data_IF_194957016581
#
_entry.id   IF_194957016581
#
_cell.length_a   1.000
_cell.length_b   1.000
_cell.length_c   1.000
_cell.angle_alpha   90.00
_cell.angle_beta   90.00
_cell.angle_gamma   90.00
#
_symmetry.space_group_name_H-M   'P 1'
#
loop_
_entity.id
_entity.type
_entity.pdbx_description
1 polymer ?
#
# COMPACT_ATOMS: atom_id res chain seq x y z
N UNK A 1 33.23 122.96 44.96
CA UNK A 1 33.56 121.94 46.12
C UNK A 1 32.65 121.09 45.75
N UNK A 2 33.09 119.82 45.20
CA UNK A 2 32.60 118.24 44.73
C UNK A 2 31.63 117.98 45.16
N UNK A 3 30.60 116.91 44.52
CA UNK A 3 30.47 115.72 44.58
C UNK A 3 29.85 115.55 43.72
N UNK A 4 30.52 114.51 42.60
CA UNK A 4 30.14 113.37 41.44
C UNK A 4 28.74 112.75 42.08
N UNK A 5 28.23 112.27 41.53
CA UNK A 5 28.66 110.23 40.77
C UNK A 5 27.64 109.69 40.49
N UNK A 6 27.29 109.26 39.17
CA UNK A 6 27.15 108.06 38.68
C UNK A 6 25.43 107.73 38.00
N UNK A 7 25.13 107.83 36.85
CA UNK A 7 24.76 106.72 35.95
C UNK A 7 23.97 105.37 36.82
N UNK A 8 22.60 105.73 36.37
CA UNK A 8 22.40 104.13 36.40
C UNK A 8 21.01 104.23 35.15
N UNK A 9 21.16 103.68 34.00
CA UNK A 9 20.48 103.53 33.33
C UNK A 9 19.61 101.85 33.84
N UNK A 10 18.95 101.87 34.13
CA UNK A 10 18.25 100.51 34.42
C UNK A 10 17.29 100.27 33.40
N UNK A 11 17.64 98.83 32.75
CA UNK A 11 16.85 98.43 31.70
C UNK A 11 15.54 98.10 32.32
N UNK A 12 14.73 98.01 31.30
CA UNK A 12 13.37 98.05 31.27
C UNK A 12 13.03 96.47 30.32
N UNK A 13 13.65 95.67 31.03
CA UNK A 13 14.15 94.56 29.90
C UNK A 13 13.87 92.69 30.54
N UNK A 14 13.22 92.59 32.20
CA UNK A 14 13.10 91.53 32.26
C UNK A 14 11.80 90.92 32.89
N UNK A 15 10.87 91.28 31.88
CA UNK A 15 9.27 90.42 31.94
C UNK A 15 9.18 89.58 31.53
N UNK A 16 10.33 89.36 30.56
CA UNK A 16 9.82 88.18 29.45
C UNK A 16 10.94 87.16 30.06
N UNK A 17 10.68 85.87 30.73
CA UNK A 17 11.14 84.54 30.80
C UNK A 17 11.16 84.02 31.99
N UNK A 18 10.19 83.92 32.57
CA UNK A 18 9.72 82.71 33.71
C UNK A 18 8.76 81.81 33.46
N UNK A 19 8.63 81.47 32.37
CA UNK A 19 7.26 80.19 32.34
C UNK A 19 8.80 79.14 31.57
N UNK A 20 8.63 78.17 32.19
CA UNK A 20 9.27 76.53 32.02
C UNK A 20 8.40 76.41 30.35
N UNK A 21 9.66 76.18 29.48
CA UNK A 21 9.61 76.15 28.30
C UNK A 21 8.44 74.70 28.36
N UNK A 22 8.50 73.76 29.37
CA UNK A 22 8.21 72.73 29.01
C UNK A 22 6.55 72.80 29.72
N UNK A 23 5.96 73.63 30.20
CA UNK A 23 5.01 73.88 30.93
C UNK A 23 3.99 74.38 29.67
N UNK A 24 4.52 75.29 28.84
CA UNK A 24 3.65 75.57 27.21
C UNK A 24 2.79 74.68 27.15
N UNK A 25 1.31 75.03 26.66
CA UNK A 25 0.56 74.30 26.25
C UNK A 25 0.95 73.45 25.01
N UNK A 26 1.39 74.38 23.82
CA UNK A 26 1.92 73.35 23.05
C UNK A 26 3.39 72.68 22.96
N UNK A 27 3.72 72.51 24.39
CA UNK A 27 4.97 71.81 24.39
C UNK A 27 4.46 70.32 24.91
N UNK A 28 2.90 70.25 25.80
CA UNK A 28 2.33 69.34 26.35
C UNK A 28 1.44 68.71 25.67
N UNK A 29 0.95 69.40 24.15
CA UNK A 29 0.59 68.57 22.92
C UNK A 29 1.61 67.53 22.37
N UNK A 30 2.71 68.31 22.07
CA UNK A 30 4.33 67.79 21.63
C UNK A 30 4.60 65.79 22.19
N UNK A 31 4.59 66.31 23.24
CA UNK A 31 4.95 65.43 24.16
C UNK A 31 3.69 64.41 24.18
N UNK A 32 2.36 64.41 23.99
CA UNK A 32 1.40 63.76 24.21
C UNK A 32 1.45 63.12 22.49
N UNK A 33 1.74 64.15 21.51
CA UNK A 33 1.50 63.54 20.06
C UNK A 33 3.16 62.66 19.69
N UNK A 34 4.00 62.61 20.46
CA UNK A 34 5.30 61.78 20.64
C UNK A 34 4.99 60.72 21.03
N UNK A 35 3.96 60.82 22.44
CA UNK A 35 3.83 59.13 23.14
C UNK A 35 2.78 58.29 22.18
N UNK A 36 1.34 59.33 21.47
CA UNK A 36 1.00 58.23 20.72
C UNK A 36 1.55 57.89 19.03
N UNK A 37 2.52 58.37 19.10
CA UNK A 37 3.20 57.83 17.80
C UNK A 37 4.11 57.14 18.57
N UNK A 38 4.80 56.78 19.63
CA UNK A 38 5.41 55.85 19.77
C UNK A 38 4.79 54.50 20.06
N UNK A 39 3.56 54.88 21.00
CA UNK A 39 2.47 53.59 21.18
C UNK A 39 2.00 52.91 20.05
N UNK A 40 1.79 53.84 18.90
CA UNK A 40 1.16 53.16 17.69
C UNK A 40 2.63 52.95 16.87
N UNK A 41 3.68 53.13 16.88
CA UNK A 41 4.66 52.25 16.23
C UNK A 41 5.27 50.72 17.09
N UNK A 42 4.82 51.18 18.45
CA UNK A 42 5.14 49.65 19.25
C UNK A 42 4.15 48.50 18.39
N UNK A 43 2.64 49.49 18.99
CA UNK A 43 1.57 48.24 18.59
C UNK A 43 1.60 47.62 16.93
N UNK A 44 2.51 48.39 16.24
CA UNK A 44 2.72 47.94 14.73
C UNK A 44 4.09 47.03 14.53
N UNK A 45 4.61 47.49 15.15
CA UNK A 45 6.14 46.66 15.31
C UNK A 45 6.04 44.98 16.06
N UNK A 46 4.95 45.16 16.98
CA UNK A 46 3.98 43.93 17.14
C UNK A 46 3.25 43.31 16.67
N UNK A 47 2.34 43.85 15.79
CA UNK A 47 1.61 43.11 15.01
C UNK A 47 2.73 42.60 13.74
N UNK A 48 3.72 43.01 13.58
CA UNK A 48 4.64 42.61 12.72
C UNK A 48 5.00 41.58 12.99
N UNK A 49 5.67 41.47 13.98
CA UNK A 49 6.52 40.21 14.41
C UNK A 49 5.32 39.34 14.36
N UNK A 50 4.21 39.10 15.04
CA UNK A 50 3.32 37.98 15.06
C UNK A 50 3.25 37.57 13.61
N UNK A 51 2.75 38.72 12.72
CA UNK A 51 2.86 38.23 11.04
C UNK A 51 4.19 37.38 10.39
N UNK A 52 5.18 37.67 10.83
CA UNK A 52 6.05 37.28 10.50
C UNK A 52 6.50 36.02 11.52
N UNK A 53 5.99 35.33 12.43
CA UNK A 53 5.86 34.27 13.12
C UNK A 53 5.00 33.29 12.53
N UNK A 54 3.70 33.85 12.04
CA UNK A 54 2.87 32.97 11.20
C UNK A 54 3.56 32.94 10.54
N UNK A 55 3.65 33.49 9.21
CA UNK A 55 4.68 33.00 8.01
C UNK A 55 5.39 31.81 8.21
N UNK A 56 6.92 32.48 9.05
CA UNK A 56 7.74 31.54 9.30
C UNK A 56 7.09 29.85 10.19
N UNK A 57 5.86 29.66 10.64
CA UNK A 57 5.13 28.65 11.02
C UNK A 57 4.64 27.73 9.52
N UNK A 58 3.98 28.82 8.91
CA UNK A 58 3.61 28.08 7.51
C UNK A 58 4.39 27.96 6.50
N UNK A 59 5.95 28.42 6.63
CA UNK A 59 6.70 28.01 5.22
C UNK A 59 7.30 26.83 5.96
N UNK A 60 7.59 26.54 7.37
CA UNK A 60 8.27 25.12 8.36
C UNK A 60 6.71 23.81 7.98
N UNK A 61 5.83 24.22 8.02
CA UNK A 61 4.93 23.47 7.84
C UNK A 61 4.69 22.40 5.93
N UNK A 62 4.71 24.04 5.45
CA UNK A 62 5.50 23.84 3.81
C UNK A 62 6.33 22.71 3.41
N UNK A 63 7.57 23.11 4.03
CA UNK A 63 8.43 22.06 3.81
C UNK A 63 8.58 20.52 4.80
N UNK A 64 7.74 20.44 5.50
CA UNK A 64 7.48 19.31 6.12
C UNK A 64 6.16 18.53 5.57
N UNK A 65 5.39 19.08 4.63
CA UNK A 65 4.52 18.94 3.75
C UNK A 65 5.28 18.24 2.72
N UNK A 66 5.92 18.97 2.29
CA UNK A 66 7.06 18.48 0.98
C UNK A 66 7.78 17.65 1.04
N UNK A 67 8.40 17.91 2.23
CA UNK A 67 9.33 16.13 2.70
C UNK A 67 8.57 15.14 2.50
N UNK A 68 7.46 15.03 3.56
CA UNK A 68 6.47 13.76 3.50
C UNK A 68 5.71 13.33 2.15
N UNK A 69 5.49 14.28 1.02
CA UNK A 69 4.99 14.05 -0.20
C UNK A 69 6.50 13.39 -0.68
N UNK A 70 7.08 14.05 -0.52
CA UNK A 70 8.58 13.19 -1.14
C UNK A 70 8.63 11.38 -0.83
N UNK A 71 8.45 10.89 0.05
CA UNK A 71 8.36 9.99 0.89
C UNK A 71 7.26 8.97 0.22
N UNK A 72 6.10 9.50 0.19
CA UNK A 72 5.10 9.05 -0.53
C UNK A 72 5.24 8.25 -1.55
N UNK A 73 6.02 9.34 -2.41
CA UNK A 73 6.32 9.28 -3.38
C UNK A 73 7.91 8.55 -3.70
N UNK A 74 8.58 8.22 -2.72
CA UNK A 74 9.76 7.54 -3.34
C UNK A 74 9.44 5.80 -3.81
N UNK A 75 10.10 5.43 -4.83
CA UNK A 75 10.25 3.78 -4.89
C UNK A 75 10.24 2.97 -3.49
N UNK A 76 10.10 2.15 -3.28
CA UNK A 76 9.67 1.12 -2.37
C UNK A 76 10.94 0.34 -2.11
N UNK A 77 12.16 0.18 -1.33
CA UNK A 77 13.16 -0.70 -1.28
C UNK A 77 12.84 -2.05 -1.04
N UNK A 78 13.03 -3.20 -1.91
CA UNK A 78 12.90 -4.70 -1.35
C UNK A 78 12.75 -5.28 -0.59
N UNK A 79 12.38 -5.13 0.42
CA UNK A 79 12.22 -5.81 1.54
C UNK A 79 11.12 -5.04 3.25
N UNK A 80 10.76 -4.26 2.76
CA UNK A 80 9.33 -3.63 3.91
C UNK A 80 8.28 -4.70 3.03
N UNK A 81 7.49 -4.59 4.47
CA UNK A 81 6.25 -5.71 3.78
C UNK A 81 5.40 -4.74 3.53
N UNK A 82 4.51 -5.02 2.33
CA UNK A 82 3.25 -4.13 1.71
C UNK A 82 2.61 -3.29 2.70
N UNK A 83 2.07 -4.10 3.58
CA UNK A 83 1.05 -3.77 5.38
C UNK A 83 1.80 -2.70 5.93
N UNK A 84 3.21 -2.95 6.26
CA UNK A 84 3.67 -1.90 7.15
C UNK A 84 3.79 -0.27 6.18
N UNK A 85 4.51 -0.80 4.98
CA UNK A 85 3.98 0.02 3.62
C UNK A 85 2.94 1.04 3.69
N UNK A 86 1.96 0.68 3.40
CA UNK A 86 0.59 1.13 3.58
C UNK A 86 0.22 2.31 5.07
N UNK A 87 0.60 1.14 6.12
CA UNK A 87 0.16 2.07 7.46
C UNK A 87 1.38 3.27 7.26
N UNK A 88 2.34 3.50 7.20
CA UNK A 88 3.47 4.98 6.89
C UNK A 88 2.44 5.00 6.15
N UNK A 89 2.24 5.11 5.07
CA UNK A 89 1.52 6.07 4.34
C UNK A 89 0.59 7.10 4.90
N UNK A 90 -0.58 6.21 5.29
CA UNK A 90 -1.29 6.54 6.06
C UNK A 90 -1.18 7.38 7.30
N UNK A 91 -0.62 7.05 8.06
CA UNK A 91 0.29 8.19 9.06
C UNK A 91 0.95 8.93 8.55
N UNK A 92 1.52 9.24 7.68
CA UNK A 92 1.97 10.37 7.09
C UNK A 92 0.77 11.27 6.12
N UNK A 93 0.03 10.58 5.30
CA UNK A 93 -1.00 11.50 4.96
C UNK A 93 -1.79 12.43 6.19
N UNK A 94 -1.92 11.63 7.28
CA UNK A 94 -2.87 12.17 8.37
C UNK A 94 -2.22 13.50 8.45
N UNK A 95 -0.40 13.40 8.98
CA UNK A 95 -0.15 14.35 9.28
C UNK A 95 -0.15 15.18 8.23
N UNK A 96 0.06 15.04 6.99
CA UNK A 96 -0.07 16.24 5.75
C UNK A 96 -1.41 17.06 6.15
N UNK A 97 -2.28 16.36 6.14
CA UNK A 97 -3.90 16.83 6.91
C UNK A 97 -4.29 17.67 7.53
N UNK A 98 -3.39 17.31 8.55
CA UNK A 98 -3.15 18.65 9.82
C UNK A 98 -2.63 19.44 9.77
N UNK A 99 -1.08 19.57 9.13
CA UNK A 99 -0.78 20.78 8.59
C UNK A 99 -1.46 21.62 8.15
N UNK A 100 -1.81 21.35 6.76
CA UNK A 100 -3.11 21.93 6.43
C UNK A 100 -4.02 22.18 6.44
N UNK A 101 -4.65 21.73 7.26
CA UNK A 101 -5.67 22.27 8.40
C UNK A 101 -5.52 23.48 9.18
N UNK A 102 -3.95 23.46 10.05
CA UNK A 102 -3.05 24.59 10.56
C UNK A 102 -2.86 25.52 9.57
N UNK A 103 -2.13 25.48 8.51
CA UNK A 103 -2.16 26.70 7.57
C UNK A 103 -3.43 27.24 7.19
N UNK A 104 -4.51 26.32 7.03
CA UNK A 104 -5.85 27.38 6.89
C UNK A 104 -6.12 28.09 7.91
N UNK A 105 -5.95 27.25 8.98
CA UNK A 105 -6.48 28.28 10.34
C UNK A 105 -4.95 29.63 10.26
N UNK A 106 -3.94 29.30 10.50
CA UNK A 106 -2.96 30.77 10.45
C UNK A 106 -3.25 31.25 9.30
N UNK A 107 -3.78 31.41 7.69
CA UNK A 107 -3.90 32.30 6.77
C UNK A 107 -5.17 33.11 7.10
N UNK A 108 -5.90 32.17 7.98
CA UNK A 108 -6.92 32.65 8.11
C UNK A 108 -6.87 34.07 9.09
N UNK A 109 -6.13 33.71 10.18
CA UNK A 109 -5.59 34.86 11.32
C UNK A 109 -4.71 35.42 10.41
N UNK A 110 -3.85 35.33 9.93
CA UNK A 110 -3.14 36.19 8.93
C UNK A 110 -3.85 37.34 8.54
N UNK A 111 -5.16 36.77 7.63
CA UNK A 111 -5.48 38.03 6.70
C UNK A 111 -6.61 38.71 8.06
N UNK A 112 -6.57 38.30 8.89
CA UNK A 112 -8.00 38.87 10.43
C UNK A 112 -6.58 40.45 10.66
N UNK A 113 -5.29 39.95 11.09
CA UNK A 113 -4.78 40.59 11.58
C UNK A 113 -4.30 41.79 10.32
N UNK A 114 -3.45 41.26 8.98
CA UNK A 114 -3.65 42.41 8.02
C UNK A 114 -5.08 43.25 7.94
N UNK A 115 -6.11 42.90 8.00
CA UNK A 115 -7.13 43.70 7.62
C UNK A 115 -7.37 44.55 9.27
N UNK A 116 -7.00 44.15 9.97
CA UNK A 116 -6.76 45.03 11.47
C UNK A 116 -5.83 46.45 11.51
N UNK A 117 -5.03 45.76 10.38
CA UNK A 117 -3.42 46.67 10.69
C UNK A 117 -3.81 48.19 10.06
N UNK A 118 -3.77 49.29 10.73
CA UNK A 118 -4.16 50.43 9.65
C UNK A 118 -2.85 50.62 8.92
N UNK A 119 -1.84 49.75 8.31
CA UNK A 119 -0.80 49.66 7.38
C UNK A 119 -0.95 49.32 6.58
N UNK A 120 -1.93 49.65 5.50
CA UNK A 120 -2.19 48.80 4.45
C UNK A 120 -0.63 48.14 3.72
N UNK A 121 -0.47 46.78 3.66
CA UNK A 121 0.45 46.18 3.52
C UNK A 121 0.21 45.66 2.46
N UNK A 122 0.23 46.15 1.15
CA UNK A 122 -0.05 45.67 -0.31
C UNK A 122 0.78 44.40 -0.62
N UNK A 123 1.93 44.40 -0.12
CA UNK A 123 2.77 43.83 0.12
C UNK A 123 2.24 42.42 0.72
N UNK A 124 1.87 42.61 1.32
CA UNK A 124 1.81 41.23 2.34
C UNK A 124 0.31 40.34 2.56
N UNK A 125 -0.63 41.42 1.91
CA UNK A 125 -2.02 41.09 1.47
C UNK A 125 -1.41 39.88 -0.11
N UNK A 126 -0.48 40.66 -0.90
CA UNK A 126 0.05 39.77 -2.23
C UNK A 126 0.38 38.16 -1.61
N UNK A 127 1.53 38.52 -0.80
CA UNK A 127 2.09 37.02 -0.05
C UNK A 127 0.94 36.18 0.59
N UNK A 128 -0.08 36.76 0.93
CA UNK A 128 -1.12 35.81 1.84
C UNK A 128 -1.76 34.87 0.57
N UNK A 129 -2.00 36.22 -0.57
CA UNK A 129 -2.65 35.32 -1.67
C UNK A 129 -1.86 34.02 -2.66
N UNK A 130 -0.56 34.29 -2.76
CA UNK A 130 0.26 33.44 -2.98
C UNK A 130 0.30 32.17 -1.85
N UNK A 131 0.15 32.18 -0.87
CA UNK A 131 -0.05 30.89 0.46
C UNK A 131 -1.03 30.11 0.39
N UNK A 132 -2.72 31.03 -0.28
CA UNK A 132 -4.05 30.05 -0.57
C UNK A 132 -3.41 29.99 -1.29
N UNK A 133 -2.99 29.80 -2.45
CA UNK A 133 -2.97 29.28 -3.61
C UNK A 133 -2.15 27.85 -3.85
N UNK A 134 -0.88 28.12 -2.83
CA UNK A 134 0.28 27.12 -2.52
C UNK A 134 -0.71 25.73 -1.72
N UNK A 135 -1.52 26.19 -0.62
CA UNK A 135 -1.99 25.53 0.51
C UNK A 135 -3.21 24.67 -0.14
N UNK A 136 -4.26 25.65 -0.97
CA UNK A 136 -5.19 24.87 -2.19
C UNK A 136 -4.53 24.10 -3.31
N UNK A 137 -3.78 24.41 -4.02
CA UNK A 137 -3.06 23.21 -4.88
C UNK A 137 -2.61 22.24 -3.98
N UNK A 138 -2.05 22.25 -2.97
CA UNK A 138 -1.21 20.71 -1.97
C UNK A 138 -2.71 20.28 -1.37
N UNK A 139 -3.52 20.64 -1.06
CA UNK A 139 -4.46 20.18 -1.07
C UNK A 139 -5.32 19.38 -1.96
N UNK A 140 -5.21 19.53 -3.04
CA UNK A 140 -5.83 19.09 -4.68
C UNK A 140 -4.91 17.99 -4.44
N UNK A 141 -3.43 18.08 -4.45
CA UNK A 141 -2.54 17.03 -4.68
C UNK A 141 -2.75 16.21 -3.83
N UNK A 142 -2.79 16.36 -2.40
CA UNK A 142 -3.29 15.21 -1.20
C UNK A 142 -4.58 14.28 -1.98
N UNK A 143 -5.59 15.12 -2.44
CA UNK A 143 -6.68 14.16 -2.83
C UNK A 143 -6.42 13.61 -4.15
N UNK A 144 -5.87 13.97 -5.05
CA UNK A 144 -5.42 13.10 -6.13
C UNK A 144 -4.92 11.78 -5.43
N UNK A 145 -3.46 12.06 -4.79
CA UNK A 145 -2.66 11.09 -3.77
C UNK A 145 -3.46 10.16 -2.86
N UNK A 146 -4.69 10.27 -2.59
CA UNK A 146 -5.45 9.38 -1.55
C UNK A 146 -6.38 8.70 -2.78
N UNK A 147 -6.86 8.97 -3.52
CA UNK A 147 -7.80 8.47 -4.25
C UNK A 147 -6.75 7.23 -5.27
N UNK A 148 -5.52 7.48 -5.63
CA UNK A 148 -4.31 6.42 -5.96
C UNK A 148 -3.86 5.80 -5.60
N UNK A 149 -3.82 6.03 -3.74
CA UNK A 149 -3.46 4.89 -2.75
C UNK A 149 -4.56 3.65 -2.52
N UNK A 150 -5.78 4.64 -2.50
CA UNK A 150 -7.17 3.83 -2.39
C UNK A 150 -7.47 2.51 -3.52
N UNK A 151 -6.90 2.99 -4.86
CA UNK A 151 -7.34 2.39 -6.34
C UNK A 151 -5.91 1.34 -6.40
N UNK A 152 -4.93 1.56 -5.86
CA UNK A 152 -3.38 0.68 -5.91
C UNK A 152 -3.87 -0.40 -4.87
N UNK A 153 -4.32 -0.04 -3.57
CA UNK A 153 -4.97 -1.17 -2.73
C UNK A 153 -5.62 -1.72 -3.37
N UNK A 154 -6.97 -1.67 -3.64
CA UNK A 154 -8.06 -2.07 -4.39
C UNK A 154 -7.40 -3.41 -5.73
N UNK A 155 -6.77 -2.70 -6.20
CA UNK A 155 -6.02 -3.42 -7.44
C UNK A 155 -5.15 -4.90 -6.53
N UNK A 156 -3.84 -4.36 -5.87
CA UNK A 156 -3.32 -5.35 -5.24
C UNK A 156 -4.33 -6.46 -4.39
N UNK A 157 -5.58 -6.08 -3.61
CA UNK A 157 -6.73 -7.09 -2.98
C UNK A 157 -7.12 -8.15 -4.76
N UNK A 158 -7.33 -7.62 -5.97
CA UNK A 158 -7.85 -7.99 -6.51
C UNK A 158 -7.05 -9.34 -6.91
N UNK A 159 -5.50 -8.77 -7.61
CA UNK A 159 -4.57 -9.51 -8.03
C UNK A 159 -4.47 -10.74 -6.86
N UNK A 160 -4.15 -10.24 -5.29
CA UNK A 160 -4.03 -11.64 -4.10
C UNK A 160 -4.98 -12.60 -4.32
N UNK A 161 -6.30 -12.25 -4.72
CA UNK A 161 -7.51 -13.22 -5.08
C UNK A 161 -7.08 -13.91 -6.12
N UNK A 162 -7.24 -13.05 -7.13
CA UNK A 162 -7.08 -13.52 -8.79
C UNK A 162 -5.41 -15.22 -8.40
N UNK A 163 -4.61 -14.41 -7.53
CA UNK A 163 -3.36 -15.26 -7.63
C UNK A 163 -3.57 -16.83 -6.89
N UNK A 164 -4.75 -16.21 -6.06
CA UNK A 164 -5.12 -17.58 -4.95
C UNK A 164 -6.36 -18.63 -5.74
N UNK A 165 -6.85 -18.06 -6.49
CA UNK A 165 -8.16 -18.82 -7.04
C UNK A 165 -6.65 -19.28 -8.35
N UNK A 166 -5.91 -19.26 -9.03
CA UNK A 166 -4.68 -19.55 -9.80
C UNK A 166 -3.87 -21.03 -9.31
N UNK A 167 -3.38 -20.34 -8.04
CA UNK A 167 -2.93 -21.47 -7.32
C UNK A 167 -3.97 -22.49 -6.87
N UNK A 168 -5.12 -22.21 -6.66
CA UNK A 168 -5.85 -23.50 -6.16
C UNK A 168 -6.29 -24.46 -7.22
N UNK A 169 -6.40 -23.64 -8.29
CA UNK A 169 -6.66 -24.17 -9.68
C UNK A 169 -5.65 -25.14 -10.34
N UNK A 170 -4.67 -24.86 -10.18
CA UNK A 170 -3.12 -25.01 -10.33
C UNK A 170 -3.14 -26.47 -9.78
N UNK A 171 -3.27 -26.29 -8.58
CA UNK A 171 -3.07 -27.88 -7.37
C UNK A 171 -4.09 -28.66 -7.64
N UNK A 172 -5.19 -28.61 -7.90
CA UNK A 172 -6.53 -28.99 -8.65
C UNK A 172 -6.72 -29.91 -9.68
N UNK A 173 -5.89 -29.30 -10.84
CA UNK A 173 -5.10 -29.64 -12.00
C UNK A 173 -3.92 -30.84 -11.88
N UNK A 174 -3.06 -30.02 -10.94
CA UNK A 174 -2.41 -31.30 -10.48
C UNK A 174 -2.12 -32.63 -9.69
N UNK A 175 -3.05 -32.39 -9.04
CA UNK A 175 -3.93 -33.43 -8.29
C UNK A 175 -4.66 -34.52 -9.20
N UNK A 176 -5.17 -33.82 -10.71
CA UNK A 176 -6.27 -34.34 -11.45
C UNK A 176 -5.34 -35.09 -12.33
N UNK A 177 -3.90 -34.70 -12.87
CA UNK A 177 -3.06 -35.30 -13.49
C UNK A 177 -2.55 -36.09 -12.96
N UNK A 178 -2.19 -35.98 -11.74
CA UNK A 178 -1.43 -37.30 -11.06
C UNK A 178 -2.15 -38.28 -10.38
N UNK A 179 -3.32 -38.19 -10.46
CA UNK A 179 -4.32 -39.54 -10.23
C UNK A 179 -4.41 -40.82 -11.08
N UNK A 180 -4.41 -41.81 -11.22
CA UNK A 180 -4.45 -42.67 -11.41
C UNK A 180 -5.50 -44.11 -10.46
N UNK A 181 -6.08 -44.99 -11.14
CA UNK A 181 -6.77 -45.83 -10.74
C UNK A 181 -6.01 -47.46 -10.65
N UNK A 182 -6.03 -47.94 -9.72
CA UNK A 182 -6.07 -49.51 -10.24
C UNK A 182 -6.71 -50.46 -9.60
N UNK A 183 -6.52 -52.22 -9.85
CA UNK A 183 -7.21 -53.05 -9.59
C UNK A 183 -6.53 -54.01 -9.87
N UNK A 184 -6.34 -55.33 -8.53
CA UNK A 184 -5.56 -56.54 -9.04
C UNK A 184 -7.14 -57.70 -8.60
N UNK A 185 -6.81 -58.59 -9.35
CA UNK A 185 -7.67 -59.71 -9.44
C UNK A 185 -7.76 -61.07 -10.24
N UNK A 186 -8.10 -61.74 -9.87
CA UNK A 186 -8.38 -63.22 -10.95
C UNK A 186 -9.28 -62.75 -12.50
N UNK A 187 -8.97 -63.21 -13.53
CA UNK A 187 -9.63 -62.71 -14.66
C UNK A 187 -11.36 -63.36 -14.49
N UNK A 188 -11.75 -64.33 -13.06
CA UNK A 188 -12.74 -64.27 -13.07
C UNK A 188 -13.79 -63.33 -12.69
N UNK A 189 -12.96 -63.22 -11.56
CA UNK A 189 -13.21 -61.61 -10.18
C UNK A 189 -13.72 -60.55 -11.17
N UNK A 190 -12.63 -60.16 -11.69
CA UNK A 190 -12.61 -58.61 -12.74
C UNK A 190 -13.41 -58.85 -14.01
N UNK A 191 -14.07 -59.51 -14.36
CA UNK A 191 -14.75 -60.45 -14.95
C UNK A 191 -16.33 -60.06 -14.84
N UNK A 192 -16.27 -60.65 -13.06
CA UNK A 192 -17.65 -60.56 -12.80
C UNK A 192 -18.17 -59.09 -12.18
N UNK A 193 -17.46 -58.26 -12.03
CA UNK A 193 -16.87 -57.59 -11.54
C UNK A 193 -17.36 -55.99 -12.36
N UNK A 194 -17.28 -57.12 -13.79
CA UNK A 194 -17.84 -55.94 -15.02
C UNK A 194 -16.16 -55.28 -15.45
N UNK A 195 -14.82 -55.20 -15.01
CA UNK A 195 -14.13 -54.59 -15.17
C UNK A 195 -12.98 -54.76 -16.10
N UNK A 196 -13.45 -56.41 -17.08
CA UNK A 196 -13.06 -56.83 -17.87
C UNK A 196 -14.29 -57.32 -18.75
N UNK A 197 -14.09 -57.18 -20.15
CA UNK A 197 -14.44 -57.83 -21.09
C UNK A 197 -14.31 -58.64 -21.61
N UNK A 198 -14.60 -59.96 -22.30
CA UNK A 198 -13.89 -60.36 -23.93
C UNK A 198 -14.82 -59.38 -24.68
N UNK A 199 -14.00 -59.23 -25.28
CA UNK A 199 -13.60 -58.62 -27.17
C UNK A 199 -12.99 -59.35 -28.10
N UNK A 200 -13.26 -59.65 -28.93
CA UNK A 200 -12.79 -60.40 -30.07
C UNK A 200 -12.21 -61.94 -29.85
N UNK A 201 -12.36 -62.81 -31.10
CA UNK A 201 -12.00 -63.80 -31.15
C UNK A 201 -13.62 -64.75 -31.47
N UNK A 202 -13.89 -65.80 -32.68
CA UNK A 202 -14.76 -66.79 -32.26
C UNK A 202 -13.98 -67.69 -31.44
N UNK A 203 -15.19 -68.30 -30.79
CA UNK A 203 -15.62 -69.69 -29.65
C UNK A 203 -14.33 -70.73 -30.07
N UNK A 204 -13.65 -70.17 -28.80
CA UNK A 204 -12.30 -70.83 -28.44
C UNK A 204 -10.69 -70.18 -29.04
N UNK A 205 -10.88 -69.30 -29.71
CA UNK A 205 -9.07 -68.71 -30.10
C UNK A 205 -9.22 -67.62 -30.30
N UNK A 206 -7.89 -66.39 -29.32
CA UNK A 206 -8.12 -65.43 -29.65
C UNK A 206 -8.48 -64.23 -29.01
N UNK A 207 -9.42 -65.09 -27.70
CA UNK A 207 -10.18 -64.15 -27.02
C UNK A 207 -9.56 -63.32 -26.14
N UNK A 208 -8.92 -61.81 -26.55
CA UNK A 208 -8.39 -61.38 -25.48
C UNK A 208 -9.03 -60.68 -24.26
N UNK A 209 -8.70 -59.94 -22.80
CA UNK A 209 -9.48 -60.03 -21.83
C UNK A 209 -9.17 -58.32 -22.32
N UNK A 210 -10.11 -57.01 -22.50
CA UNK A 210 -9.97 -56.19 -22.23
C UNK A 210 -10.56 -54.97 -21.45
N UNK A 211 -10.29 -53.91 -20.85
CA UNK A 211 -10.70 -53.13 -20.30
C UNK A 211 -12.41 -52.80 -20.47
N UNK A 212 -13.02 -53.04 -19.70
CA UNK A 212 -14.41 -52.33 -20.22
C UNK A 212 -14.55 -50.57 -19.46
N UNK A 213 -14.87 -50.28 -20.92
CA UNK A 213 -14.88 -48.39 -21.18
C UNK A 213 -16.52 -47.91 -20.66
N UNK A 214 -17.42 -48.94 -20.94
CA UNK A 214 -18.89 -48.29 -20.85
C UNK A 214 -19.66 -48.59 -19.79
N UNK A 215 -18.99 -49.60 -18.74
CA UNK A 215 -19.90 -50.12 -17.64
C UNK A 215 -18.67 -49.88 -15.86
N UNK A 216 -17.33 -49.21 -15.88
CA UNK A 216 -16.05 -49.09 -15.68
C UNK A 216 -17.01 -48.27 -14.14
N UNK A 217 -16.91 -48.91 -13.12
CA UNK A 217 -17.24 -48.68 -11.25
C UNK A 217 -15.84 -48.18 -11.12
N UNK A 218 -15.95 -46.85 -11.07
CA UNK A 218 -14.59 -46.37 -10.10
C UNK A 218 -14.24 -46.81 -8.79
N UNK A 219 -15.37 -46.81 -8.03
CA UNK A 219 -15.41 -47.69 -6.76
C UNK A 219 -14.48 -48.61 -6.38
N UNK A 220 -14.31 -49.67 -7.45
CA UNK A 220 -13.79 -50.76 -7.07
C UNK A 220 -12.48 -50.63 -7.02
N UNK A 221 -11.90 -49.16 -8.14
CA UNK A 221 -10.51 -49.17 -8.47
C UNK A 221 -9.95 -48.77 -7.16
N UNK A 222 -8.59 -48.74 -6.73
CA UNK A 222 -7.79 -48.12 -5.40
C UNK A 222 -7.36 -46.82 -6.55
N UNK A 223 -7.65 -45.85 -5.57
CA UNK A 223 -7.21 -44.75 -6.24
C UNK A 223 -5.54 -44.19 -5.75
N UNK A 224 -4.69 -43.87 -6.51
CA UNK A 224 -3.33 -43.91 -6.45
C UNK A 224 -2.72 -42.32 -6.76
N UNK A 225 -1.68 -41.43 -5.89
CA UNK A 225 -1.21 -40.51 -6.99
C UNK A 225 0.17 -41.51 -7.45
N UNK A 226 0.23 -40.79 -8.18
CA UNK A 226 1.53 -41.33 -9.39
C UNK A 226 2.33 -41.04 -9.38
N UNK A 227 2.64 -40.02 -8.26
CA UNK A 227 3.91 -39.15 -8.42
C UNK A 227 4.46 -39.64 -6.80
N UNK A 228 3.44 -40.16 -5.68
CA UNK A 228 3.63 -40.77 -4.60
C UNK A 228 3.72 -42.18 -4.97
N UNK A 229 3.34 -42.74 -5.69
CA UNK A 229 3.00 -44.40 -6.37
C UNK A 229 4.25 -45.21 -6.95
N UNK A 230 5.04 -45.28 -6.46
CA UNK A 230 6.89 -45.93 -7.29
C UNK A 230 6.20 -47.71 -7.38
N UNK A 231 5.75 -48.46 -6.90
CA UNK A 231 5.00 -49.58 -6.26
C UNK A 231 4.38 -49.87 -5.78
N UNK A 232 3.50 -50.98 -7.06
CA UNK A 232 2.42 -51.62 -6.28
C UNK A 232 2.83 -53.10 -5.89
N UNK A 233 2.25 -53.34 -4.85
CA UNK A 233 1.92 -54.98 -4.24
C UNK A 233 1.76 -55.61 -4.88
N UNK A 234 1.31 -56.83 -5.31
CA UNK A 234 0.28 -57.66 -6.06
C UNK A 234 0.59 -59.22 -5.27
N UNK A 235 1.24 -59.42 -4.72
CA UNK A 235 1.18 -61.14 -3.67
C UNK A 235 0.69 -62.31 -4.32
N UNK A 236 1.02 -61.78 -5.64
CA UNK A 236 0.43 -63.42 -6.35
C UNK A 236 1.60 -64.31 -7.24
N UNK A 237 1.58 -65.49 -6.88
CA UNK A 237 2.57 -65.95 -8.23
C UNK A 237 2.85 -65.95 -9.65
N UNK A 238 1.98 -65.68 -10.03
CA UNK A 238 2.07 -64.87 -11.45
C UNK A 238 0.91 -63.88 -11.74
N UNK A 239 1.70 -63.04 -12.19
CA UNK A 239 0.49 -61.68 -12.79
C UNK A 239 0.85 -60.85 -14.27
N UNK A 240 -0.26 -60.44 -14.48
CA UNK A 240 0.06 -59.77 -16.11
C UNK A 240 -0.87 -58.96 -15.87
N UNK A 241 -0.15 -57.71 -16.79
CA UNK A 241 -1.05 -56.26 -17.34
C UNK A 241 -2.06 -56.78 -18.26
N UNK A 242 -3.35 -56.75 -18.10
CA UNK A 242 -4.28 -56.17 -18.58
C UNK A 242 -4.89 -55.52 -19.66
N UNK A 243 -4.24 -53.85 -19.10
CA UNK A 243 -4.03 -52.82 -19.71
C UNK A 243 -2.78 -52.31 -20.56
N UNK A 244 -3.09 -51.67 -21.28
CA UNK A 244 -1.45 -51.38 -22.12
C UNK A 244 -0.80 -50.23 -21.71
N UNK A 245 0.43 -50.46 -20.96
CA UNK A 245 1.59 -49.91 -20.58
C UNK A 245 3.01 -49.99 -21.10
N UNK A 246 3.77 -49.04 -21.71
CA UNK A 246 4.81 -49.17 -22.51
C UNK A 246 5.97 -50.33 -21.55
N UNK A 247 6.18 -50.78 -21.94
CA UNK A 247 7.49 -52.17 -20.85
C UNK A 247 8.70 -51.12 -20.93
N UNK A 248 9.21 -50.50 -21.22
CA UNK A 248 10.23 -49.52 -20.99
C UNK A 248 9.80 -48.66 -19.39
N UNK A 249 8.82 -48.59 -18.99
CA UNK A 249 8.63 -47.63 -18.02
C UNK A 249 7.86 -48.55 -16.90
N UNK A 250 8.10 -49.70 -16.36
CA UNK A 250 7.77 -50.92 -15.51
C UNK A 250 8.63 -51.75 -15.46
N UNK A 251 8.90 -52.55 -14.05
CA UNK A 251 9.31 -54.25 -14.14
C UNK A 251 8.27 -54.95 -13.04
N UNK A 252 8.22 -56.60 -13.15
CA UNK A 252 7.60 -56.91 -12.83
C UNK A 252 8.45 -57.59 -12.11
N UNK A 253 8.52 -58.06 -10.66
CA UNK A 253 9.54 -58.79 -9.67
C UNK A 253 8.62 -60.07 -9.57
N UNK A 254 8.81 -60.90 -10.38
CA UNK A 254 8.22 -62.56 -10.41
C UNK A 254 7.08 -62.72 -9.52
N UNK A 255 5.88 -61.71 -10.03
CA UNK A 255 4.22 -61.72 -9.66
C UNK A 255 4.25 -61.35 -8.57
N UNK A 256 5.12 -60.62 -8.11
CA UNK A 256 4.81 -60.06 -6.45
C UNK A 256 4.80 -58.80 -6.35
N UNK A 257 5.33 -58.01 -7.32
CA UNK A 257 5.75 -56.94 -7.06
C UNK A 257 5.50 -56.11 -8.70
N UNK A 258 4.64 -54.91 -8.61
CA UNK A 258 5.16 -53.65 -10.09
C UNK A 258 6.12 -52.92 -9.39
N UNK A 259 6.76 -52.26 -9.96
CA UNK A 259 7.89 -51.21 -9.81
C UNK A 259 7.95 -50.25 -11.06
N UNK A 260 7.46 -48.98 -11.05
CA UNK A 260 7.15 -48.15 -11.86
C UNK A 260 8.26 -47.14 -12.05
N UNK A 261 9.12 -47.62 -13.09
CA UNK A 261 10.43 -46.91 -13.69
C UNK A 261 10.59 -45.89 -13.93
N UNK A 262 9.15 -45.23 -14.92
CA UNK A 262 8.65 -43.85 -15.15
C UNK A 262 7.53 -43.77 -15.13
N UNK A 263 7.11 -42.99 -14.02
CA UNK A 263 5.61 -43.04 -13.79
C UNK A 263 4.82 -41.87 -15.07
N UNK A 264 5.51 -41.00 -15.75
CA UNK A 264 4.61 -39.93 -16.74
C UNK A 264 4.76 -41.03 -17.92
N UNK A 265 5.50 -41.54 -18.01
CA UNK A 265 5.63 -42.92 -19.65
C UNK A 265 4.46 -43.76 -19.48
N UNK A 266 4.61 -44.37 -18.24
CA UNK A 266 4.06 -45.28 -17.52
C UNK A 266 2.30 -45.37 -17.75
N UNK A 267 1.85 -43.96 -17.46
CA UNK A 267 0.86 -43.76 -16.96
C UNK A 267 0.00 -42.29 -18.41
N UNK A 268 0.53 -42.15 -19.23
CA UNK A 268 0.79 -41.86 -20.19
C UNK A 268 -0.36 -42.85 -21.77
N UNK A 269 -0.73 -43.61 -21.37
CA UNK A 269 -1.36 -44.34 -22.65
C UNK A 269 -2.87 -44.86 -22.01
N UNK A 270 -2.84 -44.72 -20.67
CA UNK A 270 -3.88 -45.01 -19.50
C UNK A 270 -3.77 -44.87 -18.11
N UNK A 271 -5.29 -44.10 -17.44
CA UNK A 271 -4.57 -43.77 -15.96
C UNK A 271 -5.45 -45.17 -15.21
N UNK A 272 -5.81 -46.02 -16.06
CA UNK A 272 -6.68 -47.22 -15.33
C UNK A 272 -5.62 -48.54 -15.88
N UNK A 273 -4.76 -49.02 -14.26
CA UNK A 273 -4.21 -50.46 -14.14
C UNK A 273 -5.15 -51.47 -14.04
N UNK A 274 -5.18 -52.00 -14.65
CA UNK A 274 -5.65 -53.57 -14.29
C UNK A 274 -4.30 -55.24 -14.05
N UNK A 275 -4.35 -55.31 -13.07
CA UNK A 275 -3.45 -56.49 -13.22
C UNK A 275 -4.37 -57.84 -13.02
N UNK A 276 -3.89 -58.92 -13.82
CA UNK A 276 -4.76 -60.25 -13.49
C UNK A 276 -3.18 -60.76 -12.68
N UNK A 277 -3.80 -61.97 -11.92
CA UNK A 277 -3.11 -63.13 -10.95
C UNK A 277 -4.00 -64.04 -11.57
N UNK A 278 -2.41 -65.25 -11.61
CA UNK A 278 -3.18 -66.39 -11.40
C UNK A 278 -2.53 -66.98 -10.41
N UNK A 279 -3.30 -67.68 -9.38
CA UNK A 279 -3.11 -68.48 -8.00
C UNK A 279 -2.83 -69.87 -7.99
#
# INVERSE_FOLDING_TARGET
MYKKLILAAFPLLTLACEQDPKTSEPYKQLAEDQRRATETVADRDSTINELFGTFNRISENLRTIRAKQGDLMAPTGSGENAADLEKRMMDDLARIDALLDENKQLMANLRKQAKGSNARLTELERTIAEYENTVNAKNAEIDTLKEELASTNSSLATIIEMYRDKSQLADLQRNEMNTAHYIVGTAKELKEKGVLTKEGGVVGIGAVNKLNTEGLSKDQFTVVDVTATPEIAIGAKKAKLATSHPASSYRLEDGTRLVITDADKFWSVSKYLVIVVEQ
#
